data_IF_049419064528
#
_entry.id   IF_049419064528
#
_cell.length_a   1.000
_cell.length_b   1.000
_cell.length_c   1.000
_cell.angle_alpha   90.00
_cell.angle_beta   90.00
_cell.angle_gamma   90.00
#
_symmetry.space_group_name_H-M   'P 1'
#
loop_
_entity.id
_entity.type
_entity.pdbx_description
1 polymer ?
#
# COMPACT_ATOMS: atom_id res chain seq x y z
N UNK A 1 26.88 19.69 -3.90
CA UNK A 1 25.65 18.15 -3.70
C UNK A 1 24.86 18.66 -5.25
N UNK A 2 25.51 17.34 -6.12
CA UNK A 2 24.75 17.28 -7.40
C UNK A 2 23.67 16.50 -7.80
N UNK A 3 22.48 17.88 -7.40
CA UNK A 3 21.10 17.40 -8.09
C UNK A 3 20.81 16.96 -8.86
N UNK A 4 20.57 15.99 -9.27
CA UNK A 4 20.75 14.61 -9.86
C UNK A 4 19.26 14.97 -10.51
N UNK A 5 18.50 15.00 -11.41
CA UNK A 5 16.72 14.91 -11.81
C UNK A 5 15.89 13.68 -11.36
N UNK A 6 14.81 14.22 -10.32
CA UNK A 6 14.26 13.21 -10.07
C UNK A 6 13.54 12.88 -11.25
N UNK A 7 14.03 11.56 -11.95
CA UNK A 7 13.69 10.93 -13.31
C UNK A 7 12.02 10.20 -12.50
N UNK A 8 11.02 10.08 -12.71
CA UNK A 8 10.17 9.43 -12.31
C UNK A 8 9.57 8.13 -12.71
N UNK A 9 9.61 7.40 -12.08
CA UNK A 9 9.21 5.81 -13.00
C UNK A 9 7.39 5.85 -12.38
N UNK A 10 7.34 5.63 -14.11
CA UNK A 10 5.64 5.22 -14.25
C UNK A 10 6.12 4.62 -15.59
N UNK A 11 6.52 3.26 -15.10
CA UNK A 11 6.53 2.06 -16.39
C UNK A 11 5.39 1.05 -16.10
N UNK A 12 5.43 0.37 -17.58
CA UNK A 12 4.19 -0.38 -18.25
C UNK A 12 4.10 -1.66 -17.05
N UNK A 13 5.63 -1.89 -16.62
CA UNK A 13 5.36 -3.04 -15.65
C UNK A 13 5.17 -2.92 -14.02
N UNK A 14 4.73 -1.46 -13.73
CA UNK A 14 4.70 -0.68 -12.38
C UNK A 14 2.77 -0.88 -12.69
N UNK A 15 2.66 -0.43 -13.63
CA UNK A 15 0.99 -0.31 -13.71
C UNK A 15 0.51 -2.08 -14.20
N UNK A 16 1.15 -2.62 -14.88
CA UNK A 16 0.63 -3.75 -14.69
C UNK A 16 0.96 -4.63 -13.53
N UNK A 17 1.65 -4.64 -12.68
CA UNK A 17 1.60 -5.18 -11.27
C UNK A 17 0.16 -4.58 -10.39
N UNK A 18 0.69 -3.18 -9.92
CA UNK A 18 -0.31 -2.20 -9.33
C UNK A 18 -2.15 -2.56 -10.09
N UNK A 19 -2.17 -2.93 -11.24
CA UNK A 19 -3.85 -3.18 -11.44
C UNK A 19 -3.64 -4.29 -10.82
N UNK A 20 -3.17 -5.25 -11.69
CA UNK A 20 -2.97 -6.72 -10.42
C UNK A 20 -3.87 -7.28 -9.46
N UNK A 21 -2.37 -6.49 -8.98
CA UNK A 21 -2.42 -6.83 -7.36
C UNK A 21 -3.30 -6.63 -6.44
N UNK A 22 -3.62 -5.28 -6.77
CA UNK A 22 -5.05 -4.39 -5.38
C UNK A 22 -6.14 -4.86 -6.17
N UNK A 23 -6.41 -5.19 -7.69
CA UNK A 23 -7.74 -5.59 -8.04
C UNK A 23 -8.14 -6.76 -7.54
N UNK A 24 -7.19 -7.71 -7.50
CA UNK A 24 -7.18 -8.95 -6.95
C UNK A 24 -7.40 -9.02 -5.65
N UNK A 25 -6.54 -8.57 -5.00
CA UNK A 25 -6.95 -8.10 -3.57
C UNK A 25 -8.10 -8.07 -3.09
N UNK A 26 -8.10 -6.78 -3.26
CA UNK A 26 -9.10 -5.92 -3.22
C UNK A 26 -10.59 -6.65 -3.26
N UNK A 27 -10.72 -7.61 -4.66
CA UNK A 27 -12.00 -8.50 -5.12
C UNK A 27 -11.82 -9.36 -4.39
N UNK A 28 -11.00 -10.17 -3.88
CA UNK A 28 -10.83 -11.40 -3.12
C UNK A 28 -11.58 -11.10 -1.22
N UNK A 29 -11.31 -9.77 -1.39
CA UNK A 29 -11.64 -9.59 0.72
C UNK A 29 -12.95 -8.98 0.22
N UNK A 30 -13.20 -8.05 -1.03
CA UNK A 30 -14.90 -8.01 -1.61
C UNK A 30 -15.88 -8.78 -1.37
N UNK A 31 -15.25 -10.16 -1.79
CA UNK A 31 -16.20 -11.29 -2.06
C UNK A 31 -16.22 -11.81 -0.77
N UNK A 32 -15.72 -12.15 -0.03
CA UNK A 32 -15.64 -12.49 0.94
C UNK A 32 -16.66 -11.87 2.32
N UNK A 33 -16.52 -10.49 1.93
CA UNK A 33 -17.58 -9.53 2.99
C UNK A 33 -18.74 -9.33 2.34
N UNK A 34 -19.00 -10.09 1.46
CA UNK A 34 -20.57 -10.20 0.15
C UNK A 34 -20.33 -8.16 -0.02
N UNK A 35 -19.72 -7.63 -0.31
CA UNK A 35 -19.38 -6.04 -0.37
C UNK A 35 -19.08 -6.56 -1.75
N UNK A 36 -19.28 -7.29 -3.05
CA UNK A 36 -18.17 -6.95 -4.07
C UNK A 36 -19.42 -6.06 -5.10
N UNK A 37 -18.59 -5.45 -5.81
CA UNK A 37 -19.07 -4.09 -6.93
C UNK A 37 -17.98 -4.46 -7.69
N UNK A 38 -18.69 -4.13 -9.07
CA UNK A 38 -18.22 -4.14 -10.25
C UNK A 38 -17.56 -2.53 -10.61
N UNK A 39 -18.16 -1.65 -10.23
CA UNK A 39 -17.43 -0.06 -10.00
C UNK A 39 -16.32 -0.08 -9.20
N UNK A 40 -16.18 -0.93 -7.60
CA UNK A 40 -15.40 -0.93 -7.09
C UNK A 40 -14.29 -1.46 -7.47
N UNK A 41 -14.58 -3.01 -8.41
CA UNK A 41 -13.54 -3.53 -9.14
C UNK A 41 -12.75 -2.85 -9.93
N UNK A 42 -13.07 -1.86 -10.63
CA UNK A 42 -12.85 -1.21 -11.90
C UNK A 42 -12.01 0.09 -11.39
N UNK A 43 -13.15 0.77 -10.04
CA UNK A 43 -12.12 1.59 -9.25
C UNK A 43 -10.26 1.23 -8.72
N UNK A 44 -10.32 0.03 -8.36
CA UNK A 44 -9.39 -0.34 -7.89
C UNK A 44 -8.03 -0.24 -8.66
N UNK A 45 -8.62 -1.04 -10.16
CA UNK A 45 -8.29 -1.29 -11.22
C UNK A 45 -7.12 -0.05 -11.92
N UNK A 46 -8.00 0.92 -11.54
CA UNK A 46 -7.86 2.47 -12.21
C UNK A 46 -6.93 3.02 -11.37
N UNK A 47 -6.66 3.31 -9.94
CA UNK A 47 -6.18 3.64 -8.74
C UNK A 47 -4.78 2.60 -8.44
N UNK A 48 -5.03 1.87 -8.58
CA UNK A 48 -3.57 0.32 -8.64
C UNK A 48 -2.76 0.43 -9.97
N UNK A 49 -3.76 1.26 -11.08
CA UNK A 49 -2.64 1.87 -12.49
C UNK A 49 -1.94 3.08 -12.33
N UNK A 50 -2.59 4.36 -11.79
CA UNK A 50 -2.34 5.15 -11.89
C UNK A 50 -1.52 5.44 -10.42
N UNK A 51 -2.42 6.29 -9.21
CA UNK A 51 -1.71 6.76 -7.72
C UNK A 51 -0.62 5.74 -7.50
N UNK A 52 -1.07 4.55 -7.40
CA UNK A 52 -0.33 3.30 -6.65
C UNK A 52 0.86 3.18 -7.81
N UNK A 53 0.94 2.36 -8.50
CA UNK A 53 2.07 2.49 -9.95
C UNK A 53 2.95 3.96 -10.08
N UNK A 54 2.48 4.79 -9.54
CA UNK A 54 3.40 6.07 -9.45
C UNK A 54 3.89 5.89 -8.52
N UNK A 55 3.05 6.53 -7.21
CA UNK A 55 3.40 7.13 -5.85
C UNK A 55 4.59 6.10 -5.36
N UNK A 56 4.61 4.57 -5.06
CA UNK A 56 4.78 3.82 -4.25
C UNK A 56 6.49 3.37 -4.86
N UNK A 57 6.25 3.12 -6.15
CA UNK A 57 7.56 3.00 -6.56
C UNK A 57 8.43 4.61 -6.50
N UNK A 58 8.47 5.21 -6.77
CA UNK A 58 9.32 6.53 -6.82
C UNK A 58 9.68 7.07 -5.39
N UNK A 59 8.24 6.35 -4.38
CA UNK A 59 8.99 6.63 -2.85
C UNK A 59 10.14 5.65 -2.64
N UNK A 60 9.99 4.69 -2.65
CA UNK A 60 11.09 3.20 -2.66
C UNK A 60 12.72 3.91 -3.02
N UNK A 61 12.24 4.54 -4.39
CA UNK A 61 13.11 5.14 -4.95
C UNK A 61 14.41 6.04 -4.34
N UNK A 62 13.32 7.11 -3.64
CA UNK A 62 13.70 8.01 -3.18
C UNK A 62 14.15 7.79 -1.52
N UNK A 63 13.19 6.49 -1.24
CA UNK A 63 14.40 5.77 0.28
C UNK A 63 15.61 5.74 -0.21
N UNK A 64 15.67 4.89 -1.16
CA UNK A 64 17.28 4.41 -1.40
C UNK A 64 18.48 5.27 -1.87
N UNK A 65 17.77 6.95 -1.99
CA UNK A 65 18.77 7.74 -2.50
C UNK A 65 18.84 8.78 -1.23
N UNK A 66 17.74 8.73 -0.50
CA UNK A 66 17.93 9.45 0.91
C UNK A 66 18.70 8.76 2.15
N UNK A 67 18.98 7.50 2.23
CA UNK A 67 19.85 6.50 2.70
C UNK A 67 21.11 5.54 2.02
N UNK A 68 21.64 6.78 0.98
CA UNK A 68 22.77 6.01 0.41
C UNK A 68 23.84 6.55 1.13
N UNK A 69 23.94 7.52 2.18
CA UNK A 69 24.91 7.91 2.97
C UNK A 69 25.09 6.78 4.24
N UNK A 70 24.11 6.34 4.77
CA UNK A 70 23.41 5.97 5.96
C UNK A 70 24.51 4.10 5.40
N UNK A 71 25.24 3.58 6.26
CA UNK A 71 25.71 2.25 6.32
C UNK A 71 25.54 1.58 7.79
N UNK A 72 25.18 0.27 7.46
CA UNK A 72 25.23 -0.77 8.38
C UNK A 72 23.54 -0.98 9.19
N UNK A 73 23.20 -1.05 10.36
CA UNK A 73 22.30 -0.42 10.58
C UNK A 73 21.81 0.33 10.86
N UNK A 74 21.87 1.44 10.76
CA UNK A 74 21.36 2.55 10.84
C UNK A 74 20.66 3.08 9.00
N UNK A 75 21.39 2.46 8.28
CA UNK A 75 20.29 2.08 6.93
C UNK A 75 19.24 1.49 6.66
N UNK A 76 19.79 0.07 7.60
CA UNK A 76 18.78 -0.63 7.68
C UNK A 76 17.48 0.09 8.77
N UNK A 77 17.60 0.72 9.45
CA UNK A 77 16.47 1.34 10.03
C UNK A 77 15.57 2.09 9.72
N UNK A 78 17.10 3.13 8.95
CA UNK A 78 15.93 4.31 8.45
C UNK A 78 15.22 3.79 6.94
N UNK A 79 15.73 2.62 6.24
CA UNK A 79 14.54 2.81 5.31
C UNK A 79 13.24 1.64 5.88
N UNK A 80 13.68 1.18 6.75
CA UNK A 80 12.02 -0.04 7.60
C UNK A 80 11.57 1.15 8.33
N UNK A 81 12.03 2.37 9.18
CA UNK A 81 11.15 3.40 9.31
C UNK A 81 10.74 4.45 8.43
N UNK A 82 11.04 5.00 7.49
CA UNK A 82 10.53 5.65 6.00
C UNK A 82 9.60 4.63 5.51
N UNK A 83 9.93 3.48 5.09
CA UNK A 83 8.61 2.87 4.49
C UNK A 83 7.23 2.54 5.40
N UNK A 84 7.67 2.57 6.92
CA UNK A 84 6.57 2.86 7.40
C UNK A 84 5.75 4.35 7.80
N UNK A 85 6.50 5.00 8.06
CA UNK A 85 6.33 6.33 8.00
C UNK A 85 5.06 7.14 6.36
N UNK A 86 5.49 6.47 5.65
CA UNK A 86 4.87 6.13 4.05
C UNK A 86 3.28 5.73 4.15
N UNK A 87 3.71 4.57 4.64
CA UNK A 87 2.13 3.77 5.00
C UNK A 87 1.47 3.93 6.08
N UNK A 88 1.50 5.64 6.62
CA UNK A 88 0.85 5.85 7.77
C UNK A 88 -0.77 5.97 7.73
N UNK A 89 -1.56 6.37 8.79
CA UNK A 89 -3.20 6.29 8.78
C UNK A 89 -3.51 7.35 7.69
N UNK A 90 -3.11 8.51 6.70
CA UNK A 90 -3.72 9.21 5.99
C UNK A 90 -3.24 8.07 4.44
N UNK A 91 -2.45 7.40 4.40
CA UNK A 91 -1.95 6.26 3.08
C UNK A 91 -3.41 5.52 3.46
N UNK A 92 -3.51 4.73 4.62
CA UNK A 92 -4.84 3.90 4.91
C UNK A 92 -6.23 4.52 4.41
N UNK A 93 -6.40 5.63 5.51
CA UNK A 93 -7.40 6.38 5.33
C UNK A 93 -7.88 6.32 3.57
N UNK A 94 -6.84 6.98 2.88
CA UNK A 94 -6.51 7.56 1.49
C UNK A 94 -7.40 6.15 0.37
N UNK A 95 -6.71 4.73 0.39
CA UNK A 95 -7.14 3.29 0.69
C UNK A 95 -8.77 3.53 0.61
N UNK A 96 -9.32 3.65 1.94
CA UNK A 96 -10.03 3.03 2.15
C UNK A 96 -11.64 4.28 1.82
N UNK A 97 -11.14 5.33 1.65
CA UNK A 97 -11.76 6.11 1.08
C UNK A 97 -12.36 5.97 -0.51
N UNK A 98 -11.01 5.29 -1.08
CA UNK A 98 -11.28 5.21 -2.41
C UNK A 98 -12.43 3.66 -2.60
N UNK A 99 -12.13 3.10 -2.15
CA UNK A 99 -12.84 1.78 -2.31
C UNK A 99 -14.27 2.21 -1.80
N UNK A 100 -14.44 3.35 -0.61
CA UNK A 100 -15.97 3.71 -0.25
C UNK A 100 -16.49 4.34 -1.88
N UNK A 101 -15.61 5.23 -2.11
CA UNK A 101 -16.13 6.04 -3.31
C UNK A 101 -16.60 5.11 -4.92
N UNK A 102 -15.82 4.53 -5.07
CA UNK A 102 -15.64 3.40 -6.23
C UNK A 102 -16.76 2.11 -5.81
N UNK A 103 -17.07 2.04 -4.44
CA UNK A 103 -17.98 1.48 -4.15
C UNK A 103 -19.66 1.78 -4.03
N UNK A 104 -19.27 3.39 -4.12
CA UNK A 104 -20.95 3.78 -3.78
C UNK A 104 -21.39 4.20 -2.89
N UNK A 105 -20.65 3.64 -1.85
CA UNK A 105 -21.11 3.97 -0.84
C UNK A 105 -20.46 5.24 0.00
N UNK A 106 -20.84 6.66 -0.48
CA UNK A 106 -20.45 7.94 0.10
C UNK A 106 -21.27 8.35 1.02
N UNK A 107 -22.34 8.01 1.76
CA UNK A 107 -22.78 8.29 3.00
C UNK A 107 -21.83 7.47 4.47
N UNK A 108 -21.12 6.35 3.68
CA UNK A 108 -19.94 5.68 4.93
C UNK A 108 -18.84 6.45 4.58
N UNK A 109 -18.16 7.73 4.19
CA UNK A 109 -17.32 8.71 4.06
C UNK A 109 -17.35 9.99 4.71
N UNK A 110 -16.78 9.43 6.11
CA UNK A 110 -17.25 10.02 7.47
C UNK A 110 -16.04 10.19 8.06
N UNK A 111 -15.82 11.21 8.97
CA UNK A 111 -14.41 11.71 10.08
C UNK A 111 -14.23 10.23 10.64
N UNK A 112 -15.36 9.35 10.83
CA UNK A 112 -14.77 8.06 11.68
C UNK A 112 -13.94 7.17 10.98
N UNK A 113 -13.96 7.11 9.65
CA UNK A 113 -12.97 6.19 8.60
C UNK A 113 -11.45 7.04 9.14
N UNK A 114 -11.40 8.34 9.37
CA UNK A 114 -10.07 8.08 9.69
C UNK A 114 -9.29 7.75 11.15
N UNK A 115 -10.60 7.54 11.88
CA UNK A 115 -10.45 6.55 13.30
C UNK A 115 -10.28 5.40 12.81
N UNK A 116 -10.91 4.75 12.02
CA UNK A 116 -10.53 3.28 11.47
C UNK A 116 -9.53 3.20 10.82
N UNK A 117 -8.78 4.02 10.07
CA UNK A 117 -7.42 4.15 9.74
C UNK A 117 -6.07 3.86 10.59
N UNK A 118 -6.85 5.37 11.51
CA UNK A 118 -5.25 5.03 12.97
C UNK A 118 -5.28 3.66 13.80
N UNK A 119 -6.43 3.18 13.61
CA UNK A 119 -6.81 2.09 14.49
C UNK A 119 -5.70 0.33 13.94
N UNK A 120 -6.35 0.80 12.35
CA UNK A 120 -5.90 -0.56 11.40
C UNK A 120 -4.10 -0.39 11.17
N UNK A 121 -4.04 1.12 11.16
CA UNK A 121 -2.32 1.23 11.50
C UNK A 121 -1.78 1.11 12.77
N UNK A 122 -2.32 1.73 13.60
CA UNK A 122 -1.43 0.95 15.42
C UNK A 122 -1.41 -0.96 15.34
N UNK A 123 -3.00 -1.60 15.41
CA UNK A 123 -2.62 -2.91 14.81
C UNK A 123 -1.57 -3.63 13.76
N UNK A 124 -1.45 -2.96 12.83
CA UNK A 124 -1.06 -3.10 11.80
C UNK A 124 0.98 -2.74 12.35
N UNK A 125 1.29 -2.31 13.05
CA UNK A 125 2.66 -1.89 13.36
C UNK A 125 3.34 -3.08 13.37
N UNK A 126 3.23 -4.36 13.75
CA UNK A 126 4.15 -5.31 14.54
C UNK A 126 4.26 -6.64 13.10
N UNK A 127 3.39 -5.96 12.36
CA UNK A 127 3.76 -7.52 11.30
C UNK A 127 4.00 -6.48 10.05
N UNK A 128 3.51 -5.10 9.72
CA UNK A 128 3.82 -4.22 8.44
C UNK A 128 5.22 -3.98 8.74
N UNK A 129 6.01 -3.68 10.17
CA UNK A 129 7.36 -3.61 10.76
C UNK A 129 8.44 -4.72 10.13
N UNK A 130 7.82 -6.01 10.42
CA UNK A 130 9.10 -7.13 9.59
C UNK A 130 8.58 -7.13 8.28
N UNK A 131 7.59 -6.93 7.73
CA UNK A 131 7.66 -6.91 6.08
C UNK A 131 8.34 -6.04 5.71
N UNK A 132 7.83 -4.85 6.04
CA UNK A 132 8.89 -3.87 5.34
C UNK A 132 10.37 -3.41 5.88
N UNK A 133 10.46 -4.26 7.20
CA UNK A 133 11.86 -5.02 7.14
C UNK A 133 12.50 -5.65 5.91
N UNK A 134 11.65 -6.75 5.58
CA UNK A 134 12.52 -7.06 4.73
C UNK A 134 11.98 -6.88 3.35
N UNK A 135 11.08 -6.30 3.06
CA UNK A 135 11.28 -5.54 2.16
C UNK A 135 12.29 -5.03 1.51
N UNK A 136 12.21 -3.72 2.21
CA UNK A 136 13.29 -2.67 2.18
C UNK A 136 14.60 -2.59 2.08
N UNK A 137 15.36 -4.16 2.85
CA UNK A 137 16.30 -4.75 2.77
C UNK A 137 16.89 -5.77 2.17
N UNK A 138 15.75 -6.78 1.66
CA UNK A 138 16.30 -7.86 1.07
C UNK A 138 15.39 -8.44 -0.37
N UNK A 139 14.65 -7.37 -0.73
CA UNK A 139 14.33 -7.74 -1.75
C UNK A 139 14.91 -6.27 -2.99
N UNK A 140 15.40 -6.56 -3.44
CA UNK A 140 16.02 -5.79 -4.83
C UNK A 140 15.00 -4.85 -5.59
N UNK A 141 15.27 -3.52 -5.50
CA UNK A 141 14.18 -2.23 -5.83
C UNK A 141 13.19 -2.34 -6.43
N UNK A 142 13.38 -2.68 -7.70
CA UNK A 142 12.84 -2.88 -9.04
C UNK A 142 11.77 -3.80 -8.48
N UNK A 143 11.82 -4.81 -7.52
CA UNK A 143 11.01 -5.97 -6.92
C UNK A 143 9.95 -5.27 -5.94
N UNK A 144 10.33 -4.42 -4.96
CA UNK A 144 9.65 -4.06 -3.73
C UNK A 144 8.42 -3.52 -3.78
N UNK A 145 8.23 -2.90 -4.92
CA UNK A 145 6.08 -2.52 -5.01
C UNK A 145 5.82 -3.54 -5.47
N UNK A 146 6.15 -4.93 -6.33
CA UNK A 146 5.78 -6.18 -6.31
C UNK A 146 5.32 -6.56 -4.71
N UNK A 147 6.24 -6.95 -4.14
CA UNK A 147 6.24 -7.33 -2.77
C UNK A 147 5.93 -6.46 -1.94
N UNK A 148 5.61 -5.49 -2.35
CA UNK A 148 4.88 -4.33 -0.71
C UNK A 148 3.40 -4.37 -1.20
N UNK A 149 2.55 -4.68 -2.57
CA UNK A 149 1.45 -4.79 -3.07
C UNK A 149 1.18 -5.97 -2.66
N UNK A 150 1.45 -7.01 -2.92
CA UNK A 150 1.38 -8.33 -2.00
C UNK A 150 1.06 -8.71 -1.17
N UNK A 151 1.96 -7.58 -0.17
CA UNK A 151 1.92 -7.73 1.59
C UNK A 151 0.35 -7.04 1.16
N UNK A 152 -0.07 -6.06 1.25
CA UNK A 152 -0.81 -5.41 0.92
C UNK A 152 -2.24 -5.45 0.85
N UNK A 153 -2.15 -6.63 -0.13
CA UNK A 153 -3.35 -7.72 -0.72
C UNK A 153 -3.80 -9.00 0.39
N UNK A 154 -2.69 -8.99 0.33
CA UNK A 154 -2.44 -10.48 1.84
C UNK A 154 -3.30 -10.01 3.29
N UNK A 155 -2.81 -8.52 3.37
CA UNK A 155 -3.75 -7.93 4.67
C UNK A 155 -5.13 -7.79 4.66
N UNK A 156 -5.32 -7.21 2.72
CA UNK A 156 -6.81 -6.92 3.25
C UNK A 156 -7.57 -8.00 3.12
N UNK A 157 -7.05 -8.93 2.54
CA UNK A 157 -7.61 -10.98 2.64
C UNK A 157 -7.56 -10.87 4.10
N UNK A 158 -6.49 -10.90 4.72
CA UNK A 158 -6.86 -11.10 6.28
C UNK A 158 -7.82 -10.52 6.88
N UNK A 159 -7.78 -9.27 6.82
CA UNK A 159 -9.04 -8.65 7.32
C UNK A 159 -10.39 -8.54 6.89
N UNK A 160 -10.56 -9.13 5.71
CA UNK A 160 -11.89 -9.83 5.43
C UNK A 160 -11.86 -10.60 6.00
N UNK A 161 -11.38 -11.82 5.85
CA UNK A 161 -11.60 -13.19 6.96
C UNK A 161 -11.82 -13.33 8.30
N UNK A 162 -10.64 -12.03 8.92
CA UNK A 162 -11.06 -12.10 10.11
C UNK A 162 -12.05 -11.41 10.75
N UNK A 163 -13.01 -10.41 9.62
CA UNK A 163 -14.20 -10.01 10.25
C UNK A 163 -15.70 -11.09 9.52
N UNK A 164 -15.25 -11.57 8.58
CA UNK A 164 -16.14 -12.49 8.46
C UNK A 164 -16.45 -13.97 9.26
N UNK A 165 -14.89 -14.60 9.90
CA UNK A 165 -15.09 -15.57 10.93
C UNK A 165 -15.68 -15.81 12.77
N UNK A 166 -14.88 -14.09 12.66
CA UNK A 166 -15.77 -13.78 14.71
C UNK A 166 -16.34 -12.46 14.90
N UNK A 167 -17.17 -12.44 13.55
CA UNK A 167 -18.25 -11.52 13.62
C UNK A 167 -19.71 -12.15 13.69
#
# INVERSE_FOLDING_TARGET
MNKKSIKLQYTKQNIFRGTLIYSIGDTIASLLLNEFSLYRLLGMVFIGATVYALEIPNYFNWIERKTANNSGLRRTLAKTILAIAYFNPLWIFRHLLFIKLFSGNFDQITSNLFIVACWSFLVNIPISFIANFIIQNKVKLDWRFLASAIFSALMAIYYALSETIFN
#
